data_IF_025343143131
#
_entry.id   IF_025343143131
#
_cell.length_a   1.000
_cell.length_b   1.000
_cell.length_c   1.000
_cell.angle_alpha   90.00
_cell.angle_beta   90.00
_cell.angle_gamma   90.00
#
_symmetry.space_group_name_H-M   'P 1'
#
loop_
_entity.id
_entity.type
_entity.pdbx_description
1 polymer ?
#
# COMPACT_ATOMS: atom_id res chain seq x y z
N UNK A 1 -25.33 -6.73 11.88
CA UNK A 1 -25.58 -5.13 11.46
C UNK A 1 -25.05 -4.66 9.95
N UNK A 2 -25.93 -3.62 9.84
CA UNK A 2 -26.50 -2.98 8.12
C UNK A 2 -25.04 -3.29 7.43
N UNK A 3 -25.50 -4.17 6.21
CA UNK A 3 -24.87 -3.21 4.86
C UNK A 3 -24.77 -2.34 4.72
N UNK A 4 -23.73 -1.32 4.75
CA UNK A 4 -23.50 -0.08 4.45
C UNK A 4 -24.19 0.21 2.83
N UNK A 5 -25.28 0.53 2.65
CA UNK A 5 -25.78 1.39 1.52
C UNK A 5 -24.55 2.39 1.35
N UNK A 6 -23.43 2.23 0.53
CA UNK A 6 -23.27 3.38 -0.19
C UNK A 6 -23.82 4.18 -0.97
N UNK A 7 -23.84 5.51 -0.59
CA UNK A 7 -24.82 6.72 -1.91
C UNK A 7 -23.17 7.72 -2.32
N UNK A 8 -23.68 8.01 -3.86
CA UNK A 8 -22.88 8.46 -4.72
C UNK A 8 -23.22 10.26 -4.13
N UNK A 9 -22.40 11.07 -4.20
CA UNK A 9 -22.45 12.43 -3.08
C UNK A 9 -21.60 13.30 -4.18
N UNK A 10 -21.68 14.38 -4.81
CA UNK A 10 -21.14 15.74 -5.34
C UNK A 10 -21.06 16.53 -4.00
N UNK A 11 -19.91 16.63 -3.98
CA UNK A 11 -19.80 18.09 -3.26
C UNK A 11 -19.53 19.47 -3.51
N UNK A 12 -20.07 20.29 -3.02
CA UNK A 12 -19.95 21.59 -3.52
C UNK A 12 -18.89 22.52 -3.40
N UNK A 13 -18.42 21.98 -2.10
CA UNK A 13 -17.13 22.71 -1.66
C UNK A 13 -16.16 21.38 -1.99
N UNK A 14 -14.90 22.03 -1.58
CA UNK A 14 -13.42 21.56 -0.73
C UNK A 14 -13.56 21.02 0.53
N UNK A 15 -13.90 19.26 0.57
CA UNK A 15 -13.67 19.45 1.82
C UNK A 15 -12.92 17.79 2.00
N UNK A 16 -12.42 17.71 3.54
CA UNK A 16 -11.53 16.55 3.68
C UNK A 16 -13.01 15.90 4.59
N UNK A 17 -13.19 14.60 3.83
CA UNK A 17 -13.79 13.89 5.08
C UNK A 17 -12.82 12.29 5.44
N UNK A 18 -12.95 12.37 6.55
CA UNK A 18 -12.55 11.61 7.70
C UNK A 18 -12.54 10.48 7.40
N UNK A 19 -11.19 9.45 7.37
CA UNK A 19 -11.55 7.82 7.14
C UNK A 19 -12.62 7.24 7.49
N UNK A 20 -12.88 7.31 8.95
CA UNK A 20 -14.03 6.69 9.58
C UNK A 20 -15.05 7.58 8.88
N UNK A 21 -15.21 8.19 8.84
CA UNK A 21 -16.86 8.72 8.17
C UNK A 21 -16.96 8.48 6.85
N UNK A 22 -16.27 8.22 5.86
CA UNK A 22 -15.95 7.71 4.81
C UNK A 22 -16.04 6.27 4.26
N UNK A 23 -15.64 5.79 5.23
CA UNK A 23 -15.48 4.32 5.58
C UNK A 23 -14.56 3.76 4.52
N UNK A 24 -13.13 4.64 4.64
CA UNK A 24 -12.43 3.99 4.04
C UNK A 24 -11.14 4.07 4.72
N UNK A 25 -9.94 3.90 4.66
CA UNK A 25 -8.42 3.77 5.48
C UNK A 25 -7.69 5.00 5.36
N UNK A 26 -8.22 5.89 4.48
CA UNK A 26 -7.55 7.07 4.33
C UNK A 26 -8.33 8.55 4.57
N UNK A 27 -7.96 9.55 4.85
CA UNK A 27 -8.68 11.00 5.25
C UNK A 27 -8.73 10.96 3.32
N UNK A 28 -9.74 11.14 2.62
CA UNK A 28 -10.51 11.26 1.60
C UNK A 28 -10.70 13.34 0.84
N UNK A 29 -9.30 13.66 0.36
CA UNK A 29 -10.16 14.98 0.17
C UNK A 29 -10.28 14.64 -1.50
N UNK A 30 -11.82 15.61 -0.88
CA UNK A 30 -12.94 15.61 -2.09
C UNK A 30 -12.58 17.11 -2.75
N UNK A 31 -12.45 17.29 -4.26
CA UNK A 31 -12.79 18.46 -4.96
C UNK A 31 -14.04 18.65 -5.15
N UNK A 32 -14.27 19.97 -5.01
CA UNK A 32 -15.80 20.28 -5.59
C UNK A 32 -16.39 19.96 -6.90
N UNK A 33 -17.48 19.28 -6.89
CA UNK A 33 -18.10 18.69 -7.94
C UNK A 33 -18.03 17.22 -8.03
N UNK A 34 -16.52 16.43 -7.59
CA UNK A 34 -16.29 15.26 -8.07
C UNK A 34 -17.22 14.59 -7.11
N UNK A 35 -18.01 13.75 -7.39
CA UNK A 35 -18.75 12.37 -7.02
C UNK A 35 -17.77 11.28 -6.42
N UNK A 36 -18.28 11.35 -5.26
CA UNK A 36 -17.33 10.78 -4.33
C UNK A 36 -18.56 9.57 -3.35
N UNK A 37 -18.31 8.30 -3.07
CA UNK A 37 -19.00 7.19 -3.20
C UNK A 37 -19.14 7.27 -1.53
N UNK A 38 -20.02 7.27 -0.33
CA UNK A 38 -19.95 7.61 1.11
C UNK A 38 -20.69 6.66 1.65
N UNK A 39 -20.82 6.40 3.07
CA UNK A 39 -21.67 5.62 3.65
C UNK A 39 -23.21 6.60 4.19
N UNK A 40 -24.67 5.86 3.55
CA UNK A 40 -25.45 6.93 3.64
C UNK A 40 -25.80 7.73 5.05
N UNK A 41 -25.31 6.90 5.83
CA UNK A 41 -25.49 7.78 6.74
C UNK A 41 -24.73 9.40 6.99
N UNK A 42 -23.12 8.94 6.11
CA UNK A 42 -22.67 10.51 6.44
C UNK A 42 -23.18 11.28 5.05
N UNK A 43 -23.85 10.55 3.64
CA UNK A 43 -24.41 10.90 2.63
C UNK A 43 -25.93 12.05 2.98
N UNK A 44 -26.59 11.21 3.69
CA UNK A 44 -27.74 11.98 4.11
C UNK A 44 -27.56 13.39 5.39
N UNK A 45 -26.17 13.28 5.97
CA UNK A 45 -25.86 14.48 7.24
C UNK A 45 -25.59 15.74 5.88
N UNK A 46 -24.77 15.44 4.89
CA UNK A 46 -24.03 16.20 4.47
C UNK A 46 -24.93 17.08 3.14
N UNK A 47 -25.76 16.12 2.68
CA UNK A 47 -27.04 16.71 1.84
C UNK A 47 -28.25 17.52 2.16
N UNK A 48 -28.62 17.13 3.55
CA UNK A 48 -28.98 17.76 4.52
C UNK A 48 -28.46 19.32 4.87
N UNK A 49 -27.18 18.97 5.26
CA UNK A 49 -26.22 20.39 5.61
C UNK A 49 -26.39 21.39 4.48
N UNK A 50 -26.61 20.44 3.08
CA UNK A 50 -26.60 21.57 1.97
C UNK A 50 -24.97 21.38 1.78
N UNK A 51 -24.06 20.74 1.96
CA UNK A 51 -22.78 20.71 1.76
C UNK A 51 -22.28 19.33 0.42
N UNK A 52 -23.15 18.84 0.06
CA UNK A 52 -23.29 18.32 -1.23
C UNK A 52 -24.78 17.80 -1.65
N UNK A 53 -24.74 17.20 -2.87
CA UNK A 53 -25.80 16.82 -3.27
C UNK A 53 -25.96 14.98 -3.86
N UNK A 54 -27.09 14.33 -3.67
CA UNK A 54 -26.98 13.30 -3.93
C UNK A 54 -27.11 13.23 -5.64
N UNK A 55 -25.91 12.91 -6.11
CA UNK A 55 -25.64 12.22 -7.46
C UNK A 55 -25.89 10.90 -8.08
N UNK A 56 -25.93 10.77 -9.05
CA UNK A 56 -26.20 9.52 -9.60
C UNK A 56 -24.81 9.24 -10.14
N UNK A 57 -24.48 7.61 -9.91
CA UNK A 57 -23.02 7.21 -9.77
C UNK A 57 -22.46 7.76 -11.79
N UNK A 58 -21.07 8.64 -11.31
CA UNK A 58 -20.71 8.48 -12.85
C UNK A 58 -20.50 8.06 -14.04
N UNK A 59 -21.52 7.94 -14.69
CA UNK A 59 -21.78 7.24 -16.19
C UNK A 59 -20.00 7.56 -16.92
N UNK A 60 -19.46 6.29 -16.56
CA UNK A 60 -18.24 6.00 -17.28
C UNK A 60 -17.09 6.90 -17.53
N UNK A 61 -15.80 6.64 -16.59
CA UNK A 61 -14.71 6.22 -17.15
C UNK A 61 -14.36 5.08 -16.31
N UNK A 62 -14.22 3.49 -16.89
CA UNK A 62 -14.11 2.25 -16.51
C UNK A 62 -13.11 2.47 -14.76
N UNK A 63 -14.69 2.14 -14.35
CA UNK A 63 -13.94 1.98 -12.66
C UNK A 63 -12.92 0.35 -13.30
N UNK A 64 -12.01 -0.21 -12.92
CA UNK A 64 -11.26 -1.32 -13.69
C UNK A 64 -12.27 -2.36 -12.03
N UNK A 65 -12.47 -3.20 -12.23
CA UNK A 65 -12.99 -3.84 -11.37
C UNK A 65 -11.94 -4.21 -10.23
N UNK A 66 -12.58 -4.03 -9.09
CA UNK A 66 -11.96 -5.03 -8.32
C UNK A 66 -11.44 -5.97 -8.31
N UNK A 67 -10.19 -6.13 -8.52
CA UNK A 67 -9.25 -7.02 -8.13
C UNK A 67 -8.07 -5.73 -7.77
N UNK A 68 -7.88 -5.57 -6.73
CA UNK A 68 -7.01 -6.64 -5.52
C UNK A 68 -6.38 -7.69 -6.80
N UNK A 69 -5.53 -7.18 -7.71
CA UNK A 69 -4.11 -7.62 -8.59
C UNK A 69 -3.57 -6.98 -8.32
N UNK A 70 -2.41 -6.77 -7.72
CA UNK A 70 -1.40 -5.88 -7.31
C UNK A 70 -0.83 -5.68 -9.18
N UNK A 71 -1.26 -4.49 -8.96
CA UNK A 71 -0.69 -3.39 -10.69
C UNK A 71 0.86 -4.23 -10.53
N UNK A 72 1.20 -4.50 -11.64
CA UNK A 72 2.15 -5.22 -12.17
C UNK A 72 3.82 -4.31 -11.82
N UNK A 73 3.55 -3.01 -11.30
CA UNK A 73 4.69 -2.40 -10.56
C UNK A 73 4.60 -2.82 -9.12
N UNK A 74 3.91 -3.14 -8.24
CA UNK A 74 3.39 -3.52 -7.04
C UNK A 74 4.06 -5.18 -6.76
N UNK A 75 2.88 -5.36 -7.75
CA UNK A 75 4.17 -7.18 -7.82
C UNK A 75 5.30 -7.46 -8.28
N UNK A 76 5.83 -6.19 -8.92
CA UNK A 76 7.53 -6.48 -9.01
C UNK A 76 8.24 -5.57 -7.36
N UNK A 77 7.51 -4.63 -6.81
CA UNK A 77 8.02 -4.25 -5.79
C UNK A 77 7.28 -5.18 -4.79
N UNK A 78 6.87 -5.89 -4.78
CA UNK A 78 6.42 -7.30 -3.77
C UNK A 78 7.60 -7.87 -3.49
N UNK A 79 8.14 -8.50 -5.52
CA UNK A 79 9.01 -9.64 -5.58
C UNK A 79 10.39 -9.14 -5.34
N UNK A 80 11.10 -7.69 -5.39
CA UNK A 80 12.14 -7.05 -5.07
C UNK A 80 12.13 -6.56 -3.21
N UNK A 81 11.36 -6.83 -2.86
CA UNK A 81 11.47 -6.52 -1.28
C UNK A 81 11.13 -8.02 -0.99
N UNK A 82 10.97 -9.23 -1.64
CA UNK A 82 11.18 -10.76 -1.22
C UNK A 82 12.36 -10.82 -1.53
N UNK A 83 13.11 -10.39 -2.72
CA UNK A 83 14.37 -10.82 -2.62
C UNK A 83 15.57 -10.13 -1.75
N UNK A 84 14.97 -9.06 -1.03
CA UNK A 84 15.80 -8.51 -0.53
C UNK A 84 15.76 -8.81 0.73
N UNK A 85 14.89 -9.30 1.12
CA UNK A 85 14.79 -9.93 2.25
C UNK A 85 15.34 -11.91 2.39
N UNK A 86 15.18 -11.91 1.18
CA UNK A 86 16.34 -13.51 1.23
C UNK A 86 17.54 -12.78 0.98
N UNK A 87 17.99 -12.19 0.33
CA UNK A 87 19.43 -11.35 0.50
C UNK A 87 19.87 -10.59 1.83
N UNK A 88 19.14 -10.65 2.64
CA UNK A 88 19.45 -10.15 4.03
C UNK A 88 19.22 -11.30 4.87
N UNK A 89 18.76 -12.43 4.95
CA UNK A 89 18.72 -13.83 5.13
C UNK A 89 19.96 -14.05 5.01
N UNK A 90 20.49 -14.09 3.48
CA UNK A 90 21.78 -14.71 3.10
C UNK A 90 22.99 -14.04 4.03
N UNK A 91 23.12 -12.86 3.82
CA UNK A 91 24.16 -12.29 4.51
C UNK A 91 24.17 -12.42 6.37
N UNK A 92 22.98 -12.58 6.86
CA UNK A 92 22.83 -13.08 8.31
C UNK A 92 23.05 -14.29 8.85
N UNK A 93 22.64 -15.51 7.80
CA UNK A 93 23.44 -16.64 7.92
C UNK A 93 24.90 -16.90 7.40
N UNK A 94 25.58 -15.91 6.56
CA UNK A 94 26.71 -16.35 6.11
C UNK A 94 27.88 -15.23 7.09
N UNK A 95 27.22 -14.15 7.96
CA UNK A 95 27.51 -13.89 9.19
C UNK A 95 27.59 -14.64 10.56
N UNK A 96 26.63 -15.78 10.79
CA UNK A 96 26.45 -16.34 11.53
C UNK A 96 27.29 -17.82 11.33
N UNK A 97 27.53 -17.85 10.20
CA UNK A 97 28.35 -18.92 9.69
C UNK A 97 29.98 -18.61 10.18
N UNK A 98 30.61 -17.39 9.91
CA UNK A 98 31.46 -16.62 10.08
C UNK A 98 32.15 -16.94 11.42
N UNK A 99 30.57 -16.17 12.65
CA UNK A 99 30.75 -15.72 13.83
C UNK A 99 30.76 -17.35 14.69
N UNK A 100 30.17 -18.32 13.85
CA UNK A 100 30.20 -19.90 14.69
C UNK A 100 31.88 -20.03 14.30
N UNK A 101 32.57 -20.14 13.65
CA UNK A 101 34.03 -20.66 13.22
C UNK A 101 34.68 -19.82 14.09
N UNK A 102 34.19 -18.67 14.90
CA UNK A 102 34.81 -18.14 16.21
C UNK A 102 36.26 -17.32 15.63
N UNK A 103 36.72 -16.64 16.30
CA UNK A 103 38.06 -15.88 16.09
C UNK A 103 39.27 -16.67 15.21
N UNK A 104 39.26 -17.90 15.45
CA UNK A 104 39.53 -18.90 14.52
C UNK A 104 39.89 -18.69 13.22
N UNK A 105 40.69 -17.86 12.38
CA UNK A 105 41.16 -17.83 11.25
C UNK A 105 40.10 -17.89 10.13
N UNK A 106 39.00 -17.13 10.00
CA UNK A 106 37.96 -17.44 9.16
C UNK A 106 38.60 -17.67 7.54
N UNK A 107 38.53 -18.56 6.96
CA UNK A 107 38.92 -19.25 5.70
C UNK A 107 38.26 -18.36 4.82
N UNK A 108 39.10 -18.25 4.12
CA UNK A 108 38.91 -16.83 2.45
C UNK A 108 37.10 -17.33 2.13
N UNK A 109 36.97 -18.40 2.26
CA UNK A 109 35.59 -18.75 1.58
C UNK A 109 34.49 -18.09 2.45
N UNK A 110 34.42 -18.18 3.41
CA UNK A 110 33.24 -17.55 4.53
C UNK A 110 33.30 -16.06 4.33
N UNK A 111 34.75 -15.52 3.95
CA UNK A 111 34.99 -13.97 4.03
C UNK A 111 34.15 -13.85 2.33
N UNK A 112 34.65 -14.15 1.54
CA UNK A 112 34.25 -14.50 0.12
C UNK A 112 32.57 -14.75 0.01
N UNK A 113 31.92 -15.51 1.06
CA UNK A 113 30.72 -15.92 0.80
C UNK A 113 29.63 -14.60 1.37
N UNK A 114 30.50 -14.18 2.30
CA UNK A 114 29.55 -12.81 3.10
C UNK A 114 29.99 -11.74 2.37
N UNK A 115 31.02 -11.49 1.48
CA UNK A 115 30.85 -10.27 0.61
C UNK A 115 30.54 -10.41 -0.53
N UNK A 116 30.21 -11.42 -1.13
CA UNK A 116 29.42 -11.96 -2.22
C UNK A 116 27.71 -12.27 -1.68
N UNK A 117 27.31 -12.16 -0.70
CA UNK A 117 25.87 -12.05 0.34
C UNK A 117 25.49 -10.47 -0.11
N UNK A 118 26.27 -9.62 0.52
CA UNK A 118 26.67 -8.05 0.40
C UNK A 118 26.55 -7.57 -0.88
N UNK A 119 27.39 -8.32 -2.02
CA UNK A 119 26.94 -7.54 -2.88
C UNK A 119 26.06 -7.96 -3.63
N UNK A 120 25.34 -9.06 -3.66
CA UNK A 120 24.17 -9.42 -4.30
C UNK A 120 23.04 -8.59 -3.32
N UNK A 121 23.13 -8.04 -1.88
CA UNK A 121 21.91 -7.21 -1.37
C UNK A 121 22.21 -6.01 -2.01
N UNK A 122 23.37 -5.47 -2.11
CA UNK A 122 23.89 -4.07 -2.68
C UNK A 122 23.07 -4.18 -4.21
N UNK A 123 22.99 -4.77 -4.99
CA UNK A 123 22.80 -5.15 -6.13
C UNK A 123 21.35 -4.91 -6.15
N UNK A 124 20.52 -5.53 -5.57
CA UNK A 124 19.11 -5.44 -5.54
C UNK A 124 18.75 -4.07 -5.02
N UNK A 125 19.60 -3.52 -4.25
CA UNK A 125 19.03 -2.05 -3.65
C UNK A 125 18.95 -0.97 -4.04
N UNK A 126 20.23 -0.84 -5.27
CA UNK A 126 20.26 0.38 -6.33
C UNK A 126 19.40 0.17 -7.48
#
# INVERSE_FOLDING_TARGET
MASSKKKWVAFKGNVTIPAKMAGEDKDVRIQVGNPVQVPAFYADSVVQDGIADFCDAPKKKTAAKKSNELTDEEKTAAAKASQIAAAEAAVTDAQAALDALGLGKPAGTEIAELEAAQDALASLQD
#
